data_IF_096344261452
#
_entry.id   IF_096344261452
#
_cell.length_a   1.000
_cell.length_b   1.000
_cell.length_c   1.000
_cell.angle_alpha   90.00
_cell.angle_beta   90.00
_cell.angle_gamma   90.00
#
_symmetry.space_group_name_H-M   'P 1'
#
loop_
_entity.id
_entity.type
_entity.pdbx_description
1 polymer ?
#
# COMPACT_ATOMS: atom_id res chain seq x y z
N UNK A 1 -12.68 -22.13 14.49
CA UNK A 1 -11.29 -21.78 14.82
C UNK A 1 -11.40 -20.64 14.06
N UNK A 2 -11.21 -19.68 14.56
CA UNK A 2 -11.14 -18.07 14.12
C UNK A 2 -9.69 -17.87 13.88
N UNK A 3 -8.96 -18.09 12.79
CA UNK A 3 -7.36 -17.51 12.55
C UNK A 3 -7.73 -16.46 12.80
N UNK A 4 -6.83 -15.36 13.09
CA UNK A 4 -6.51 -14.13 13.29
C UNK A 4 -6.63 -13.53 12.12
N UNK A 5 -7.56 -13.30 11.72
CA UNK A 5 -7.42 -12.03 10.61
C UNK A 5 -6.26 -11.27 10.56
N UNK A 6 -4.58 -11.51 9.77
CA UNK A 6 -3.56 -10.70 9.91
C UNK A 6 -4.08 -9.46 9.43
N UNK A 7 -4.24 -8.49 10.32
CA UNK A 7 -4.87 -7.01 10.53
C UNK A 7 -3.44 -6.13 9.74
N UNK A 8 -2.54 -6.66 9.03
CA UNK A 8 -1.42 -6.27 8.46
C UNK A 8 -0.44 -6.83 7.48
N UNK A 9 0.47 -6.26 7.09
CA UNK A 9 0.97 -7.10 5.79
C UNK A 9 1.70 -8.34 5.94
N UNK A 10 1.76 -8.81 5.22
CA UNK A 10 2.58 -10.46 5.37
C UNK A 10 3.43 -10.32 5.62
N UNK A 11 4.02 -9.46 5.47
CA UNK A 11 6.10 -8.76 5.52
C UNK A 11 6.41 -7.17 4.89
N UNK A 12 7.84 -6.99 5.63
CA UNK A 12 8.20 -5.29 5.38
C UNK A 12 9.54 -5.74 4.60
N UNK A 13 9.62 -4.58 3.55
CA UNK A 13 10.82 -4.75 3.05
C UNK A 13 11.38 -3.11 3.38
N UNK A 14 12.49 -3.33 3.17
CA UNK A 14 13.69 -1.70 3.70
C UNK A 14 13.67 -1.05 2.23
N UNK A 15 13.93 0.04 2.76
CA UNK A 15 13.92 1.14 1.04
C UNK A 15 15.42 0.43 0.49
N UNK A 16 16.11 0.55 1.19
CA UNK A 16 17.55 -0.59 0.00
C UNK A 16 16.92 -2.17 -0.87
N UNK A 17 15.89 -2.75 -0.12
CA UNK A 17 15.34 -3.86 -0.32
C UNK A 17 14.49 -3.57 -1.74
N UNK A 18 13.58 -2.50 -1.65
CA UNK A 18 13.05 -2.37 -2.65
C UNK A 18 13.08 -1.69 -3.90
N UNK A 19 14.83 -0.69 -3.56
CA UNK A 19 15.27 -0.72 -4.53
C UNK A 19 16.32 -1.60 -5.23
N UNK A 20 16.90 -2.99 -4.94
CA UNK A 20 17.12 -4.05 -5.24
C UNK A 20 16.10 -4.62 -5.75
N UNK A 21 14.90 -4.47 -5.63
CA UNK A 21 13.56 -5.72 -6.09
C UNK A 21 13.22 -4.80 -7.48
N UNK A 22 13.23 -3.53 -7.30
CA UNK A 22 12.97 -2.74 -8.42
C UNK A 22 13.71 -2.24 -9.20
N UNK A 23 14.80 -2.82 -8.99
CA UNK A 23 16.17 -2.30 -10.25
C UNK A 23 16.30 -0.89 -10.13
N UNK A 24 15.51 -0.50 -9.04
CA UNK A 24 16.28 1.30 -9.24
C UNK A 24 16.75 1.53 -8.34
N UNK A 25 17.95 2.89 -8.37
CA UNK A 25 18.38 3.66 -7.58
C UNK A 25 17.71 3.82 -6.35
N UNK A 26 17.88 3.96 -5.07
CA UNK A 26 17.36 4.86 -4.07
C UNK A 26 16.91 5.44 -3.70
N UNK A 27 17.55 6.62 -4.26
CA UNK A 27 16.76 8.21 -4.89
C UNK A 27 15.36 8.18 -5.47
N UNK A 28 15.35 6.54 -6.67
CA UNK A 28 14.09 6.85 -7.06
C UNK A 28 12.94 6.04 -6.29
N UNK A 29 13.15 5.29 -5.29
CA UNK A 29 12.30 4.61 -4.24
C UNK A 29 11.83 5.89 -3.41
N UNK A 30 12.44 6.98 -2.67
CA UNK A 30 12.44 7.77 -1.94
C UNK A 30 11.71 9.02 -3.24
N UNK A 31 11.53 9.16 -4.17
CA UNK A 31 10.79 9.57 -5.07
C UNK A 31 9.64 9.15 -5.07
N UNK A 32 9.55 7.95 -5.30
CA UNK A 32 7.59 7.31 -5.48
C UNK A 32 7.23 7.27 -4.03
N UNK A 33 8.00 7.71 -2.76
CA UNK A 33 7.11 7.45 -1.61
C UNK A 33 6.58 8.82 -1.53
N UNK A 34 7.67 10.22 -1.95
CA UNK A 34 7.26 11.97 -1.93
C UNK A 34 6.56 12.26 -2.97
N UNK A 35 6.22 11.18 -4.21
CA UNK A 35 4.98 11.45 -5.21
C UNK A 35 3.76 10.30 -4.66
N UNK A 36 4.08 9.91 -3.47
CA UNK A 36 2.54 8.79 -3.30
C UNK A 36 2.18 7.48 -4.10
N UNK A 37 3.46 7.31 -4.42
CA UNK A 37 3.33 6.19 -6.01
C UNK A 37 3.46 4.95 -4.98
N UNK A 38 4.60 5.30 -4.03
CA UNK A 38 4.69 4.02 -3.07
C UNK A 38 4.34 4.72 -1.21
N UNK A 39 3.57 3.88 -0.72
CA UNK A 39 3.34 3.86 0.64
C UNK A 39 4.81 3.29 1.58
N UNK A 40 5.30 3.86 2.51
CA UNK A 40 6.30 3.92 3.39
C UNK A 40 5.90 4.05 4.94
N UNK A 41 6.00 3.31 5.71
CA UNK A 41 5.68 4.08 7.45
C UNK A 41 6.55 3.91 7.50
N UNK A 42 7.02 4.23 9.31
CA UNK A 42 8.17 3.88 10.56
C UNK A 42 7.97 3.12 11.23
N UNK A 43 8.24 1.74 10.89
CA UNK A 43 8.25 0.91 12.09
C UNK A 43 9.50 0.78 12.82
N UNK A 44 9.75 0.78 14.23
CA UNK A 44 10.83 0.66 15.00
C UNK A 44 12.14 1.98 14.56
N UNK A 45 11.78 3.18 13.94
CA UNK A 45 12.75 4.08 13.95
C UNK A 45 13.18 3.83 12.15
N UNK A 46 12.91 2.81 11.36
CA UNK A 46 13.18 2.42 9.97
C UNK A 46 11.92 2.61 9.34
N UNK A 47 12.14 3.45 8.31
CA UNK A 47 11.18 3.05 6.99
C UNK A 47 11.50 1.79 6.00
N UNK A 48 10.16 1.30 6.55
CA UNK A 48 9.76 0.43 5.66
C UNK A 48 8.41 0.35 4.95
N UNK A 49 8.51 -0.72 3.74
CA UNK A 49 7.25 -1.13 2.75
C UNK A 49 6.51 -1.79 3.27
N UNK A 50 5.32 -2.02 2.67
CA UNK A 50 4.49 -4.02 2.60
C UNK A 50 5.06 -4.19 1.10
N UNK A 51 5.39 -5.58 1.53
CA UNK A 51 6.16 -6.16 0.51
C UNK A 51 4.73 -6.62 -0.28
N UNK A 52 3.55 -6.68 -0.11
CA UNK A 52 2.17 -6.82 -1.12
C UNK A 52 1.98 -5.97 -2.18
N UNK A 53 2.46 -4.65 -1.68
CA UNK A 53 2.67 -3.56 -2.72
C UNK A 53 3.39 -3.35 -3.71
N UNK A 54 4.52 -3.88 -4.21
CA UNK A 54 5.56 -4.52 -4.58
C UNK A 54 5.21 -5.27 -5.61
N UNK A 55 4.84 -5.90 -6.91
CA UNK A 55 4.68 -6.63 -7.67
C UNK A 55 5.95 -6.80 -8.46
N UNK A 56 6.31 -8.49 -7.92
CA UNK A 56 7.57 -8.76 -8.61
C UNK A 56 8.76 -7.99 -9.31
N UNK A 57 8.54 -6.66 -9.56
CA UNK A 57 9.63 -5.73 -10.33
C UNK A 57 8.99 -4.48 -10.35
N UNK A 58 7.25 -4.11 -10.00
CA UNK A 58 6.88 -3.14 -9.91
C UNK A 58 5.95 -2.70 -9.24
N UNK A 59 5.80 -1.32 -9.26
CA UNK A 59 4.59 -0.94 -7.52
C UNK A 59 3.33 -1.27 -8.33
N UNK A 60 2.48 -1.10 -7.46
CA UNK A 60 1.42 -1.47 -7.79
C UNK A 60 0.45 -0.50 -8.76
N UNK A 61 0.09 -1.13 -9.79
CA UNK A 61 -0.01 0.34 -10.81
C UNK A 61 -1.38 0.86 -10.48
N UNK A 62 -2.43 0.51 -9.44
CA UNK A 62 -3.44 1.04 -8.95
C UNK A 62 -3.37 2.20 -7.55
N UNK A 63 -2.16 2.14 -6.94
CA UNK A 63 -1.80 2.14 -5.36
C UNK A 63 -1.25 3.89 -5.58
N UNK A 64 -1.05 4.20 -6.42
CA UNK A 64 -0.94 5.86 -6.66
C UNK A 64 -2.56 6.59 -6.43
N UNK A 65 -3.28 6.21 -7.31
CA UNK A 65 -4.42 6.69 -7.17
C UNK A 65 -5.43 6.53 -6.12
N UNK A 66 -4.69 5.38 -5.40
CA UNK A 66 -5.90 5.27 -4.14
C UNK A 66 -4.91 5.98 -2.64
N UNK A 67 -3.57 5.56 -2.98
CA UNK A 67 -2.88 6.94 -2.06
C UNK A 67 -3.27 8.69 -2.23
N UNK A 68 -3.65 8.92 -3.40
CA UNK A 68 -4.05 10.15 -3.41
C UNK A 68 -5.59 10.50 -2.83
N UNK A 69 -6.49 9.78 -3.09
CA UNK A 69 -7.10 9.93 -2.61
C UNK A 69 -7.48 9.74 -1.10
N UNK A 70 -6.92 8.88 -0.43
CA UNK A 70 -6.74 8.81 0.87
C UNK A 70 -6.03 9.94 1.84
N UNK A 71 -5.03 10.66 0.96
CA UNK A 71 -4.26 12.00 1.25
C UNK A 71 -5.57 13.44 1.08
N UNK A 72 -5.83 13.39 -0.19
CA UNK A 72 -7.17 14.14 0.00
C UNK A 72 -8.28 13.92 0.86
N UNK A 73 -8.90 13.00 1.27
CA UNK A 73 -9.57 12.66 2.45
C UNK A 73 -8.86 12.78 3.95
N UNK A 74 -7.56 13.17 3.95
CA UNK A 74 -7.09 13.35 5.16
C UNK A 74 -5.96 12.67 5.73
N UNK A 75 -6.31 11.51 4.97
CA UNK A 75 -5.15 10.48 5.95
C UNK A 75 -3.66 10.84 5.89
N UNK A 76 -3.04 10.07 7.00
CA UNK A 76 -1.68 10.18 6.56
C UNK A 76 -1.28 8.80 6.35
N UNK A 77 0.23 8.09 6.75
CA UNK A 77 0.87 7.40 5.90
C UNK A 77 0.40 5.75 6.81
N UNK A 78 0.37 6.21 8.10
CA UNK A 78 -0.01 5.05 8.78
C UNK A 78 -2.08 4.98 8.78
N UNK A 79 -2.53 5.75 8.69
CA UNK A 79 -4.04 5.83 8.29
C UNK A 79 -4.02 5.28 7.03
N UNK A 80 -3.42 5.59 6.12
CA UNK A 80 -3.76 4.85 4.63
C UNK A 80 -3.15 3.28 4.95
N UNK A 81 -1.90 3.43 5.35
CA UNK A 81 -1.94 1.83 5.75
C UNK A 81 -3.00 1.15 6.27
N UNK A 82 -3.33 1.37 7.60
CA UNK A 82 -4.61 0.61 8.17
C UNK A 82 -5.67 0.67 7.25
N UNK A 83 -6.38 1.38 7.01
CA UNK A 83 -7.45 1.49 5.69
C UNK A 83 -6.72 0.28 4.46
N UNK A 84 -5.94 0.03 3.69
CA UNK A 84 -5.36 -0.87 2.77
C UNK A 84 -5.44 -1.99 3.37
N UNK A 85 -5.42 -2.44 4.84
CA UNK A 85 -5.06 -3.59 5.18
C UNK A 85 -6.12 -3.95 6.54
N UNK A 86 -7.51 -3.12 6.72
CA UNK A 86 -8.27 -3.15 7.08
C UNK A 86 -9.76 -4.20 6.36
N UNK A 87 -9.76 -5.27 6.88
CA UNK A 87 -10.46 -6.73 6.34
C UNK A 87 -11.52 -6.11 5.84
N UNK A 88 -11.95 -6.91 4.51
CA UNK A 88 -13.29 -6.26 3.81
C UNK A 88 -13.06 -7.56 2.82
N UNK A 89 -14.49 -8.77 2.97
CA UNK A 89 -14.30 -9.34 2.15
C UNK A 89 -15.11 -9.01 0.95
N UNK A 90 -15.74 -8.19 0.52
CA UNK A 90 -16.09 -7.68 -0.56
C UNK A 90 -14.30 -7.46 -1.75
N UNK A 91 -13.37 -6.77 -1.24
CA UNK A 91 -11.94 -6.88 -2.01
C UNK A 91 -11.40 -8.64 -1.63
N UNK A 92 -11.83 -9.41 -1.39
CA UNK A 92 -11.25 -10.77 -1.10
C UNK A 92 -10.25 -10.94 -0.22
N UNK A 93 -10.09 -9.82 0.86
CA UNK A 93 -9.67 -10.33 2.10
C UNK A 93 -9.42 -8.74 2.40
N UNK A 94 -8.65 -7.42 1.71
CA UNK A 94 -8.20 -5.94 2.01
C UNK A 94 -7.93 -5.43 0.85
N UNK A 95 -7.94 -4.14 0.57
CA UNK A 95 -7.81 -3.34 -0.35
C UNK A 95 -6.59 -3.72 -0.76
N UNK A 96 -5.42 -3.78 -0.20
CA UNK A 96 -3.93 -3.87 -0.52
C UNK A 96 -3.29 -5.32 -1.22
N UNK A 97 -4.14 -6.36 -1.34
CA UNK A 97 -4.75 -7.49 -1.76
C UNK A 97 -5.61 -6.81 -3.15
N UNK A 98 -6.74 -6.62 -3.06
CA UNK A 98 -7.26 -6.06 -3.93
C UNK A 98 -6.42 -5.43 -5.29
N UNK A 99 -5.89 -4.30 -4.70
CA UNK A 99 -4.97 -3.68 -5.68
C UNK A 99 -3.79 -4.41 -6.48
N UNK A 100 -3.56 -5.60 -6.41
CA UNK A 100 -2.82 -6.42 -6.98
C UNK A 100 -3.44 -7.56 -8.26
N UNK A 101 -4.85 -6.92 -8.00
CA UNK A 101 -5.83 -8.33 -8.65
C UNK A 101 -6.65 -7.80 -9.27
N UNK A 102 -8.02 -8.24 -9.78
CA UNK A 102 -9.03 -8.29 -10.73
C UNK A 102 -9.81 -6.95 -9.71
N UNK A 103 -9.81 -7.06 -8.49
CA UNK A 103 -10.51 -6.33 -7.91
C UNK A 103 -10.27 -4.68 -7.77
N UNK A 104 -9.07 -4.19 -7.87
CA UNK A 104 -8.70 -2.84 -7.72
C UNK A 104 -9.60 -1.86 -8.41
N UNK A 105 -10.18 -1.84 -9.43
CA UNK A 105 -11.25 -0.91 -9.56
C UNK A 105 -12.58 -0.85 -7.87
N UNK A 106 -12.44 -2.07 -7.71
CA UNK A 106 -13.29 -1.68 -6.29
C UNK A 106 -12.84 -0.82 -5.47
N UNK A 107 -11.72 -1.27 -4.93
CA UNK A 107 -10.68 -0.70 -3.68
C UNK A 107 -10.84 1.06 -4.16
N UNK A 108 -10.36 1.19 -5.05
CA UNK A 108 -10.58 2.16 -5.61
C UNK A 108 -11.78 3.02 -5.74
N UNK A 109 -12.83 2.38 -5.96
CA UNK A 109 -14.26 3.20 -5.82
C UNK A 109 -14.51 3.17 -4.03
N UNK A 110 -13.83 2.48 -3.37
CA UNK A 110 -14.31 2.65 -1.67
C UNK A 110 -13.14 3.78 -1.50
N UNK A 111 -11.95 3.94 -2.35
CA UNK A 111 -10.97 4.75 -1.78
C UNK A 111 -11.75 6.17 -2.11
N UNK A 112 -12.51 6.26 -3.28
CA UNK A 112 -13.34 7.57 -3.36
C UNK A 112 -14.64 7.89 -2.93
N UNK A 113 -15.17 7.25 -1.90
CA UNK A 113 -15.97 7.46 -1.75
C UNK A 113 -15.66 8.20 0.31
N UNK A 114 -14.57 8.15 0.28
CA UNK A 114 -14.03 8.95 1.56
C UNK A 114 -14.06 10.08 1.36
N UNK A 115 -13.54 10.73 0.33
CA UNK A 115 -13.28 12.30 -0.35
C UNK A 115 -14.14 13.00 -0.52
N UNK A 116 -15.91 12.60 -0.30
CA UNK A 116 -17.22 13.15 -0.70
C UNK A 116 -18.27 13.31 0.76
#
# INVERSE_FOLDING_TARGET
MTEPVTTGPAGWITLPDVSEKLDLPISKVHQLIRERALLAVRRDGIRVVPAELVANATVLKHLPGVLNLLHDAGYNDEEALRWLYEPDEGLGGNAAIALGGPLAREAKRRAQALGF
#
